data_IF_409552120572
#
_entry.id   IF_409552120572
#
_cell.length_a   1.000
_cell.length_b   1.000
_cell.length_c   1.000
_cell.angle_alpha   90.00
_cell.angle_beta   90.00
_cell.angle_gamma   90.00
#
_symmetry.space_group_name_H-M   'P 1'
#
loop_
_entity.id
_entity.type
_entity.pdbx_description
1 polymer ?
#
# COMPACT_ATOMS: atom_id res chain seq x y z
N UNK A 1 15.33 -7.91 12.24
CA UNK A 1 13.98 -7.71 11.11
C UNK A 1 13.55 -8.71 10.94
N UNK A 2 12.27 -8.74 11.19
CA UNK A 2 11.24 -9.79 10.79
C UNK A 2 10.94 -9.77 9.03
N UNK A 3 10.23 -11.03 9.24
CA UNK A 3 10.07 -11.12 7.39
C UNK A 3 8.64 -11.83 7.41
N UNK A 4 7.84 -11.18 6.54
CA UNK A 4 6.42 -12.52 6.55
C UNK A 4 6.06 -12.47 5.49
N UNK A 5 5.52 -13.04 4.77
CA UNK A 5 4.99 -13.87 3.92
C UNK A 5 3.98 -13.88 3.23
N UNK A 6 3.76 -13.52 1.59
CA UNK A 6 2.59 -13.30 0.83
C UNK A 6 1.34 -14.50 1.07
N UNK A 7 0.44 -15.11 0.45
CA UNK A 7 0.00 -16.19 -0.05
C UNK A 7 0.50 -16.86 -0.88
N UNK A 8 1.47 -16.60 -1.69
CA UNK A 8 2.60 -16.84 -3.14
C UNK A 8 3.31 -17.48 -2.59
N UNK A 9 3.85 -17.40 -1.45
CA UNK A 9 5.12 -17.40 -0.76
C UNK A 9 6.38 -16.55 -1.01
N UNK A 10 6.12 -15.30 -1.27
CA UNK A 10 7.05 -14.28 -1.45
C UNK A 10 7.62 -13.53 0.00
N UNK A 11 8.59 -13.32 -0.08
CA UNK A 11 9.16 -12.65 1.40
C UNK A 11 8.85 -11.22 1.17
N UNK A 12 8.44 -10.59 2.38
CA UNK A 12 8.25 -9.67 2.90
C UNK A 12 9.61 -8.55 4.15
N UNK A 13 10.47 -7.98 4.12
CA UNK A 13 11.02 -7.63 4.87
C UNK A 13 10.43 -6.47 5.86
N UNK A 14 9.84 -6.87 7.08
CA UNK A 14 9.73 -5.98 8.14
C UNK A 14 10.40 -5.14 8.52
N UNK A 15 10.43 -3.83 8.00
CA UNK A 15 11.85 -3.13 8.05
C UNK A 15 11.15 -1.21 8.43
N UNK A 16 10.44 -1.10 8.61
CA UNK A 16 9.14 -0.20 8.84
C UNK A 16 9.17 0.85 7.84
N UNK A 17 9.38 0.29 6.54
CA UNK A 17 9.12 0.86 4.97
C UNK A 17 7.74 0.17 4.02
N UNK A 18 6.78 1.06 3.95
CA UNK A 18 5.29 0.77 3.76
C UNK A 18 5.40 0.95 2.11
N UNK A 19 6.34 1.29 1.62
CA UNK A 19 6.38 0.94 0.17
C UNK A 19 7.15 -0.08 -0.51
N UNK A 20 8.24 -0.56 0.15
CA UNK A 20 8.35 -2.22 0.30
C UNK A 20 7.62 -3.03 0.06
N UNK A 21 6.37 -3.07 0.84
CA UNK A 21 5.20 -3.91 0.96
C UNK A 21 4.24 -3.82 0.09
N UNK A 22 3.74 -2.27 -0.07
CA UNK A 22 2.95 -2.18 -1.61
C UNK A 22 3.67 -2.37 -2.74
N UNK A 23 5.05 -2.34 -3.05
CA UNK A 23 5.63 -2.85 -4.34
C UNK A 23 5.26 -4.75 -4.39
N UNK A 24 5.56 -5.17 -3.07
CA UNK A 24 5.46 -6.40 -3.08
C UNK A 24 4.27 -6.93 -3.66
N UNK A 25 3.09 -6.18 -3.26
CA UNK A 25 1.64 -6.43 -3.06
C UNK A 25 1.68 -6.64 -4.66
N UNK A 26 2.04 -5.35 -5.06
CA UNK A 26 1.60 -4.72 -6.70
C UNK A 26 2.17 -6.17 -7.23
N UNK A 27 3.51 -6.50 -7.38
CA UNK A 27 4.03 -7.31 -7.93
C UNK A 27 3.45 -9.01 -8.05
N UNK A 28 3.13 -9.30 -6.91
CA UNK A 28 2.70 -10.31 -6.63
C UNK A 28 1.16 -10.95 -6.65
N UNK A 29 0.27 -9.63 -6.72
CA UNK A 29 -0.84 -9.63 -6.68
C UNK A 29 -1.90 -8.75 -7.81
N UNK A 30 -0.95 -7.89 -8.26
CA UNK A 30 -1.11 -7.24 -10.01
C UNK A 30 -0.37 -8.06 -11.17
N UNK A 31 1.09 -8.16 -10.74
CA UNK A 31 1.74 -8.22 -12.19
C UNK A 31 2.16 -9.79 -12.06
N UNK A 32 2.00 -10.78 -11.29
CA UNK A 32 2.37 -12.18 -11.63
C UNK A 32 1.11 -12.91 -12.17
N UNK A 33 -0.37 -12.49 -11.75
CA UNK A 33 -1.42 -13.83 -12.13
C UNK A 33 -2.62 -13.16 -12.88
N UNK A 34 -2.19 -12.25 -13.96
CA UNK A 34 -3.01 -11.86 -14.84
C UNK A 34 -4.56 -11.03 -14.90
N UNK A 35 -4.73 -10.39 -14.56
CA UNK A 35 -5.62 -9.29 -14.29
C UNK A 35 -7.07 -9.89 -14.08
N UNK A 36 -7.62 -10.71 -13.05
CA UNK A 36 -8.61 -11.63 -12.77
C UNK A 36 -8.71 -11.28 -11.24
N UNK A 37 -8.17 -10.74 -10.07
CA UNK A 37 -8.13 -10.57 -8.90
C UNK A 37 -9.31 -9.14 -8.64
N UNK A 38 -10.59 -9.67 -8.08
CA UNK A 38 -11.25 -8.49 -7.53
C UNK A 38 -10.50 -8.02 -6.41
N UNK A 39 -11.07 -6.90 -5.97
CA UNK A 39 -10.77 -5.83 -5.16
C UNK A 39 -10.59 -7.06 -3.50
N UNK A 40 -11.69 -7.81 -3.45
CA UNK A 40 -11.71 -8.82 -2.22
C UNK A 40 -10.57 -9.56 -2.15
N UNK A 41 -9.58 -9.68 -3.16
CA UNK A 41 -8.71 -10.65 -3.17
C UNK A 41 -6.96 -9.65 -2.65
N UNK A 42 -7.38 -8.54 -3.20
CA UNK A 42 -6.49 -7.69 -2.45
C UNK A 42 -6.66 -7.16 -1.31
N UNK A 43 -7.96 -7.48 -0.49
CA UNK A 43 -8.10 -6.95 0.79
C UNK A 43 -7.53 -8.33 1.53
N UNK A 44 -8.47 -9.79 0.99
CA UNK A 44 -7.69 -10.88 1.80
C UNK A 44 -6.11 -10.64 1.82
N UNK A 45 -5.45 -10.68 0.52
CA UNK A 45 -3.74 -11.00 0.99
C UNK A 45 -3.08 -9.21 2.22
N UNK A 46 -3.93 -8.31 2.06
CA UNK A 46 -3.63 -7.30 3.32
C UNK A 46 -3.65 -7.74 4.62
N UNK A 47 -5.26 -8.59 4.47
CA UNK A 47 -5.61 -8.88 6.04
C UNK A 47 -4.36 -10.48 6.37
N UNK A 48 -3.95 -10.94 5.33
CA UNK A 48 -2.85 -12.05 5.78
C UNK A 48 -1.54 -11.64 5.96
N UNK A 49 -1.22 -10.72 5.38
CA UNK A 49 -0.02 -10.10 5.90
C UNK A 49 -0.11 -9.14 7.11
N UNK A 50 -1.22 -8.50 7.32
CA UNK A 50 -1.44 -8.02 9.14
C UNK A 50 -1.00 -9.11 10.32
N UNK A 51 -2.17 -10.43 9.27
CA UNK A 51 -2.27 -11.05 10.82
C UNK A 51 -0.74 -11.73 11.24
N UNK A 52 0.31 -11.51 10.61
CA UNK A 52 2.10 -12.35 10.60
C UNK A 52 2.26 -10.93 10.90
N UNK A 53 2.02 -9.97 11.25
CA UNK A 53 2.40 -8.79 11.94
C UNK A 53 2.12 -8.84 13.77
N UNK A 54 3.25 -7.96 14.23
CA UNK A 54 3.10 -8.03 15.77
C UNK A 54 2.22 -6.64 16.13
N UNK A 55 2.02 -6.00 17.24
CA UNK A 55 1.21 -4.74 17.75
C UNK A 55 1.81 -3.37 16.97
N UNK A 56 3.69 -3.77 17.28
CA UNK A 56 4.75 -2.80 17.15
C UNK A 56 4.65 -2.25 15.76
N UNK A 57 4.22 -3.34 14.98
CA UNK A 57 4.89 -3.55 13.57
C UNK A 57 3.69 -2.74 12.63
N UNK A 58 2.35 -3.60 13.05
CA UNK A 58 0.85 -2.55 12.61
C UNK A 58 0.76 -1.23 13.19
N UNK A 59 1.54 -0.95 13.96
CA UNK A 59 1.17 0.41 14.63
C UNK A 59 1.80 1.72 13.47
N UNK A 60 3.07 1.36 13.45
CA UNK A 60 4.54 1.39 12.46
C UNK A 60 3.65 1.90 11.52
N UNK A 61 3.10 1.11 10.41
CA UNK A 61 2.63 0.79 9.15
C UNK A 61 1.50 1.47 9.00
N UNK A 62 1.03 1.24 10.13
CA UNK A 62 -0.50 2.50 9.83
C UNK A 62 -0.14 3.67 10.09
N UNK A 63 0.94 3.95 10.69
CA UNK A 63 1.30 5.60 10.97
C UNK A 63 2.10 5.67 9.49
N UNK A 64 2.35 4.74 9.07
CA UNK A 64 3.35 5.47 7.54
C UNK A 64 1.94 5.37 6.11
N UNK A 65 0.99 4.48 6.60
CA UNK A 65 0.22 5.03 5.53
C UNK A 65 -0.68 6.05 5.72
N UNK A 66 -1.33 6.13 6.78
CA UNK A 66 -1.59 7.65 7.18
C UNK A 66 -1.18 9.31 6.71
N UNK A 67 -0.09 8.53 6.90
CA UNK A 67 0.97 9.42 6.44
C UNK A 67 1.04 9.56 4.97
N UNK A 68 1.38 8.73 4.13
CA UNK A 68 1.13 8.46 2.85
C UNK A 68 0.05 9.30 2.25
N UNK A 69 -0.91 8.59 2.76
CA UNK A 69 -2.82 9.04 2.40
C UNK A 69 -2.85 10.62 2.34
N UNK A 70 -1.88 10.99 3.21
CA UNK A 70 -2.61 12.50 3.73
C UNK A 70 -1.33 13.21 2.50
N UNK A 71 -0.22 13.09 2.20
CA UNK A 71 0.75 13.51 1.39
C UNK A 71 0.04 13.62 0.00
N UNK A 72 -0.32 12.32 -0.58
CA UNK A 72 -1.54 12.19 -1.46
C UNK A 72 -2.57 13.03 -1.81
N UNK A 73 -3.47 12.81 -0.71
CA UNK A 73 -4.11 14.04 -0.68
C UNK A 73 -3.97 15.21 -1.07
N UNK A 74 -3.14 15.92 -0.45
CA UNK A 74 -2.59 17.18 -0.26
C UNK A 74 -2.49 17.64 -1.82
N UNK A 75 -1.41 16.65 -1.82
CA UNK A 75 -1.14 16.71 -3.80
C UNK A 75 -2.18 16.72 -4.60
N UNK A 76 -3.17 16.02 -4.55
CA UNK A 76 -4.30 15.80 -5.21
C UNK A 76 -5.11 17.17 -4.95
N UNK A 77 -5.31 17.56 -3.75
CA UNK A 77 -6.21 18.58 -3.63
C UNK A 77 -5.58 19.52 -4.64
N UNK A 78 -3.94 20.04 -4.80
CA UNK A 78 -3.24 21.04 -5.30
C UNK A 78 -3.54 20.83 -6.58
N UNK A 79 -3.34 19.91 -7.04
CA UNK A 79 -3.47 19.69 -8.34
C UNK A 79 -4.90 20.38 -9.26
N UNK A 80 -5.93 19.70 -8.18
CA UNK A 80 -7.13 20.17 -8.59
C UNK A 80 -7.64 21.62 -8.71
N UNK A 81 -7.07 22.25 -7.37
CA UNK A 81 -7.17 23.79 -7.91
C UNK A 81 -6.18 24.67 -8.87
N UNK A 82 -5.03 23.69 -9.20
CA UNK A 82 -4.06 24.41 -10.11
C UNK A 82 -4.55 24.32 -11.26
N UNK A 83 -5.62 23.25 -11.63
CA UNK A 83 -6.45 22.71 -12.96
C UNK A 83 -7.68 23.93 -13.32
N UNK A 84 -8.26 24.34 -11.96
CA UNK A 84 -9.64 25.39 -11.60
C UNK A 84 -8.80 26.66 -12.24
N UNK A 85 -7.45 27.28 -11.64
CA UNK A 85 -7.38 28.37 -12.05
C UNK A 85 -6.41 28.19 -13.46
N UNK A 86 -5.65 27.19 -14.25
CA UNK A 86 -5.41 27.34 -15.66
C UNK A 86 -6.66 27.28 -16.79
N UNK A 87 -7.93 26.91 -16.05
CA UNK A 87 -9.02 26.93 -17.12
C UNK A 87 -9.91 28.47 -16.69
N UNK A 88 -9.75 28.72 -15.75
CA UNK A 88 -9.86 30.58 -15.57
C UNK A 88 -8.89 31.95 -16.44
N UNK A 89 -8.05 31.38 -17.32
CA UNK A 89 -7.18 32.08 -17.98
C UNK A 89 -7.96 31.92 -19.31
#
# INVERSE_FOLDING_TARGET
MRRIKTTTGADITLDGDLLAVMETLYQEVTAKRELERSFEDMVKEIQHLIAQMDDSERRTYLAESLFLNTVKYENDKLEAYMKKLAKKK
#
